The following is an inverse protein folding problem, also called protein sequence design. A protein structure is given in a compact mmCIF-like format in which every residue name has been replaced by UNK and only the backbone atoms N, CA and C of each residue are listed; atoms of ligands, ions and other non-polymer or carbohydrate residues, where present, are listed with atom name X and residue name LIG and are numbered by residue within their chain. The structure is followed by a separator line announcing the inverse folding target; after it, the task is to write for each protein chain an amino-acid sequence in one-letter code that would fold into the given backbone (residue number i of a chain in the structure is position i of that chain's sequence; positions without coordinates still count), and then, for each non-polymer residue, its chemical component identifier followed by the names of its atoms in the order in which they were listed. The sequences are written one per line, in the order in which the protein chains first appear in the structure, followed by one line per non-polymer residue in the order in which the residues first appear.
data_IF_915941132288
#
_entry.id   IF_915941132288
#
_cell.length_a   1.000
_cell.length_b   1.000
_cell.length_c   1.000
_cell.angle_alpha   90.00
_cell.angle_beta   90.00
_cell.angle_gamma   90.00
#
_symmetry.space_group_name_H-M   'P 1'
#
loop_
_entity.id
_entity.type
_entity.pdbx_description
1 polymer ?
#
# COMPACT_ATOMS: atom_id res chain seq x y z
N UNK A 1 -16.64 -2.88 -10.52
CA UNK A 1 -15.28 -3.57 -10.27
C UNK A 1 -14.88 -3.30 -9.26
N UNK A 2 -14.14 -3.81 -8.97
CA UNK A 2 -12.99 -3.96 -7.60
C UNK A 2 -12.64 -2.55 -6.72
N UNK A 3 -12.35 -1.69 -7.59
CA UNK A 3 -12.19 -0.20 -7.25
C UNK A 3 -12.79 0.67 -6.57
N UNK A 4 -14.15 0.33 -7.50
CA UNK A 4 -15.23 0.99 -6.46
C UNK A 4 -15.77 0.47 -5.54
N UNK A 5 -15.44 -0.47 -4.70
CA UNK A 5 -15.65 -1.32 -3.09
C UNK A 5 -15.76 -0.14 -2.25
N UNK A 6 -16.89 0.17 -1.16
CA UNK A 6 -16.68 0.74 -0.69
C UNK A 6 -16.35 0.24 0.76
N UNK A 7 -15.18 1.21 1.37
CA UNK A 7 -14.84 0.36 3.08
C UNK A 7 -14.91 1.48 4.05
N UNK A 8 -15.78 1.26 4.56
CA UNK A 8 -16.04 2.17 6.13
C UNK A 8 -14.60 2.07 6.82
N UNK A 9 -15.00 3.73 7.38
CA UNK A 9 -13.44 4.49 8.34
C UNK A 9 -14.06 4.79 9.64
N UNK A 10 -13.86 3.97 10.34
CA UNK A 10 -14.37 3.63 11.86
C UNK A 10 -13.20 4.92 12.65
N UNK A 11 -13.57 5.44 13.47
CA UNK A 11 -12.66 6.29 14.92
C UNK A 11 -11.18 5.22 15.28
N UNK A 12 -11.80 3.82 15.66
CA UNK A 12 -10.82 3.28 15.41
C UNK A 12 -9.69 2.56 14.59
N UNK A 13 -9.84 2.83 13.38
CA UNK A 13 -9.31 2.71 12.23
C UNK A 13 -7.94 3.85 12.00
N UNK A 14 -8.01 5.26 12.99
CA UNK A 14 -7.11 5.77 13.31
C UNK A 14 -5.80 5.74 13.46
N UNK A 15 -4.59 6.00 13.04
CA UNK A 15 -3.35 5.74 13.81
C UNK A 15 -2.49 6.74 13.47
N UNK A 16 -1.23 7.24 13.71
CA UNK A 16 -0.34 8.31 13.74
C UNK A 16 -0.38 9.32 12.58
N UNK A 17 -1.07 9.31 11.07
CA UNK A 17 -0.99 9.87 10.35
C UNK A 17 -1.79 9.64 9.10
N UNK A 18 -2.75 10.07 9.50
CA UNK A 18 -3.92 9.72 8.29
C UNK A 18 -5.12 11.23 7.81
N UNK A 19 -3.94 11.70 7.15
CA UNK A 19 -4.32 13.44 6.67
C UNK A 19 -6.06 13.27 5.50
N UNK A 20 -6.10 12.28 5.03
CA UNK A 20 -7.35 11.54 4.17
C UNK A 20 -8.55 11.09 4.72
N UNK A 21 -7.81 10.13 5.47
CA UNK A 21 -9.04 9.37 5.98
C UNK A 21 -9.62 9.82 7.48
N UNK A 22 -8.63 10.46 7.98
CA UNK A 22 -9.39 11.16 9.15
C UNK A 22 -10.54 11.79 8.91
N UNK A 23 -11.03 11.99 7.69
CA UNK A 23 -11.78 13.10 7.03
C UNK A 23 -13.09 12.36 6.49
N UNK A 24 -12.61 11.64 6.54
CA UNK A 24 -13.92 10.40 6.31
C UNK A 24 -14.66 9.56 6.99
N UNK A 25 -14.15 9.89 8.31
CA UNK A 25 -14.74 8.86 9.52
C UNK A 25 -16.16 8.83 9.58
N UNK A 26 -16.42 7.74 10.30
CA UNK A 26 -18.06 7.51 9.99
C UNK A 26 -18.99 7.52 8.86
N UNK A 27 -18.08 7.36 7.64
CA UNK A 27 -18.51 7.36 6.36
C UNK A 27 -17.55 6.05 5.94
N UNK A 28 -17.27 6.36 4.39
CA UNK A 28 -16.74 5.13 3.71
C UNK A 28 -15.53 6.00 3.09
N UNK A 29 -14.52 5.01 2.01
CA UNK A 29 -13.46 5.56 1.28
C UNK A 29 -13.45 4.00 -0.09
N UNK A 30 -13.95 4.51 -0.94
CA UNK A 30 -13.69 3.54 -1.88
C UNK A 30 -12.12 2.96 -2.00
N UNK A 31 -11.99 1.99 -2.28
CA UNK A 31 -9.97 1.33 -2.63
C UNK A 31 -9.58 1.94 -3.35
N UNK A 32 -10.58 2.79 -4.56
CA UNK A 32 -9.39 3.86 -5.68
C UNK A 32 -9.11 4.99 -4.74
N UNK A 33 -9.82 5.61 -3.69
CA UNK A 33 -9.53 6.53 -2.84
C UNK A 33 -8.50 6.34 -1.76
N UNK A 34 -8.77 4.59 -1.54
CA UNK A 34 -7.67 4.60 -0.28
C UNK A 34 -6.68 4.53 -1.04
N UNK A 35 -6.24 3.91 -1.85
CA UNK A 35 -5.27 3.72 -3.25
C UNK A 35 -4.48 5.30 -3.29
N UNK A 36 -4.96 6.34 -3.17
CA UNK A 36 -4.75 7.15 -3.47
C UNK A 36 -4.18 8.23 -2.57
N UNK A 37 -5.30 7.83 -1.38
CA UNK A 37 -4.64 8.29 0.36
C UNK A 37 -3.01 7.93 0.33
N UNK A 38 -2.90 6.61 0.29
CA UNK A 38 -1.74 5.77 0.65
C UNK A 38 -1.05 6.25 -0.03
N UNK A 39 -0.61 6.29 -1.71
CA UNK A 39 0.71 7.04 -2.27
C UNK A 39 0.40 7.96 -2.35
N UNK A 40 -0.45 9.33 -2.41
CA UNK A 40 -0.29 10.51 -2.72
C UNK A 40 0.14 11.47 -1.40
N UNK A 41 -0.47 11.00 -0.32
CA UNK A 41 -0.13 11.45 1.09
C UNK A 41 0.11 10.17 2.05
N UNK A 42 0.89 9.51 1.69
CA UNK A 42 1.24 8.25 2.84
C UNK A 42 0.32 8.26 4.27
N UNK A 43 -1.13 8.30 3.87
CA UNK A 43 -1.74 7.65 4.68
C UNK A 43 -1.54 6.37 5.01
N UNK A 44 -1.35 6.45 6.73
CA UNK A 44 -1.53 4.95 7.33
C UNK A 44 -2.95 4.33 7.74
N UNK A 45 -3.62 5.23 8.00
CA UNK A 45 -5.15 4.35 8.22
C UNK A 45 -5.49 3.78 6.10
N UNK A 46 -5.37 4.29 5.29
CA UNK A 46 -5.77 4.37 4.17
C UNK A 46 -4.95 2.81 3.92
N UNK A 47 -3.13 2.75 4.11
CA UNK A 47 -2.37 1.73 4.54
C UNK A 47 -3.20 0.26 4.85
N UNK A 48 -3.31 0.63 5.89
CA UNK A 48 -3.89 -0.46 6.90
C UNK A 48 -5.29 -1.41 6.71
N UNK A 49 -5.96 -0.02 5.73
CA UNK A 49 -7.54 -0.67 5.27
C UNK A 49 -6.88 -1.55 4.25
N UNK A 50 -5.72 -0.96 2.97
CA UNK A 50 -5.47 -2.14 2.14
C UNK A 50 -4.87 -3.15 2.50
N UNK A 51 -4.06 -3.46 2.86
CA UNK A 51 -3.48 -4.69 3.94
C UNK A 51 -4.20 -5.43 4.37
N UNK A 52 -5.15 -4.84 4.92
CA UNK A 52 -6.47 -5.48 5.43
C UNK A 52 -7.39 -6.61 4.14
N UNK A 53 -7.69 -5.56 2.87
CA UNK A 53 -8.62 -6.28 1.98
C UNK A 53 -7.42 -7.24 1.26
N UNK A 54 -6.30 -7.03 1.98
CA UNK A 54 -4.97 -7.75 0.80
C UNK A 54 -4.97 -9.57 1.80
N UNK A 55 -5.97 -9.70 2.96
CA UNK A 55 -5.40 -10.68 3.63
C UNK A 55 -4.45 -10.38 5.12
N UNK A 56 -3.79 -9.08 4.88
CA UNK A 56 -2.74 -8.60 5.72
C UNK A 56 -1.30 -8.79 5.41
N UNK A 57 0.10 -8.57 6.34
CA UNK A 57 1.26 -8.47 5.31
C UNK A 57 1.79 -9.75 4.43
N UNK A 58 0.74 -10.71 4.79
CA UNK A 58 1.77 -11.85 4.46
C UNK A 58 0.63 -12.19 2.88
N UNK A 59 0.10 -11.22 2.50
CA UNK A 59 -0.93 -10.94 1.55
C UNK A 59 -0.11 -10.10 0.54
N UNK A 60 0.87 -9.28 0.99
CA UNK A 60 1.10 -7.89 0.41
C UNK A 60 3.01 -8.71 -0.07
N UNK A 61 3.18 -9.78 0.94
CA UNK A 61 4.40 -10.43 0.84
C UNK A 61 4.11 -11.65 -0.38
N UNK A 62 3.10 -12.18 -0.29
CA UNK A 62 2.71 -13.26 -1.33
C UNK A 62 2.89 -12.71 -2.74
N UNK A 63 2.14 -11.28 -2.90
CA UNK A 63 1.80 -11.04 -4.33
C UNK A 63 3.34 -10.51 -4.72
N UNK A 64 4.09 -9.77 -3.57
CA UNK A 64 5.45 -9.62 -4.32
C UNK A 64 6.48 -10.64 -5.01
N UNK A 65 6.06 -11.98 -3.84
CA UNK A 65 6.64 -13.27 -4.32
C UNK A 65 6.04 -14.25 -5.84
N UNK A 66 4.91 -13.56 -5.98
CA UNK A 66 4.15 -13.81 -7.54
C UNK A 66 4.46 -13.38 -8.82
N UNK A 67 5.02 -11.75 -8.39
CA UNK A 67 5.70 -10.87 -9.52
C UNK A 67 7.29 -11.14 -9.55
N UNK A 68 7.89 -12.48 -8.72
CA UNK A 68 9.53 -12.22 -8.82
C UNK A 68 10.42 -11.96 -8.19
N UNK A 69 9.91 -11.10 -6.74
CA UNK A 69 10.21 -10.41 -5.95
C UNK A 69 10.57 -11.40 -4.47
N UNK A 70 11.75 -12.06 -4.39
CA UNK A 70 12.07 -13.34 -3.27
C UNK A 70 12.50 -12.41 -1.85
N UNK A 71 12.67 -10.63 -2.16
CA UNK A 71 13.60 -9.96 -0.72
C UNK A 71 12.40 -9.54 -0.24
N UNK A 72 11.61 -8.53 -0.81
CA UNK A 72 10.86 -7.80 -0.16
C UNK A 72 9.99 -8.68 0.88
N UNK A 73 9.19 -7.91 2.47
CA UNK A 73 9.05 -8.98 3.23
C UNK A 73 7.84 -7.68 3.75
N UNK A 74 6.97 -8.28 4.00
CA UNK A 74 6.18 -6.99 5.08
C UNK A 74 5.12 -7.68 6.19
N UNK A 75 5.70 -7.53 7.46
CA UNK A 75 5.65 -8.15 8.44
C UNK A 75 4.43 -7.78 9.66
N UNK A 76 4.44 -6.12 9.56
CA UNK A 76 3.64 -5.52 10.45
C UNK A 76 2.69 -4.82 9.70
N UNK A 77 1.92 -3.89 10.13
CA UNK A 77 1.10 -2.80 9.92
C UNK A 77 1.10 -1.39 9.99
N UNK A 78 0.65 -0.65 9.85
CA UNK A 78 1.38 0.95 10.60
C UNK A 78 0.80 1.05 11.75
N UNK A 79 1.38 1.45 13.07
CA UNK A 79 2.78 2.44 12.20
C UNK A 79 3.86 1.09 12.61
N UNK A 80 3.70 -0.21 13.11
CA UNK A 80 4.31 -0.91 13.44
C UNK A 80 5.58 -1.24 12.67
N UNK A 81 5.30 -1.11 11.61
CA UNK A 81 5.94 -1.66 10.54
C UNK A 81 7.29 -1.23 10.69
N UNK A 82 7.09 0.58 10.87
CA UNK A 82 8.17 1.63 10.44
C UNK A 82 9.59 1.87 11.97
N UNK A 83 9.24 0.70 12.74
CA UNK A 83 10.14 0.33 13.57
C UNK A 83 11.73 0.66 13.50
N UNK A 84 12.40 -0.13 12.45
CA UNK A 84 13.44 -0.13 11.71
C UNK A 84 14.54 -0.19 12.54
N UNK A 85 14.64 -1.53 13.54
CA UNK A 85 15.36 -1.70 14.28
C UNK A 85 16.58 -1.89 13.67
N UNK A 86 17.33 -2.23 14.23
CA UNK A 86 18.90 -2.69 13.65
C UNK A 86 19.22 -3.72 13.66
N UNK A 87 19.38 -4.69 12.25
CA UNK A 87 19.13 -6.08 12.49
C UNK A 87 17.88 -6.65 12.46
N UNK A 88 16.87 -5.99 12.58
CA UNK A 88 15.85 -6.84 12.65
C UNK A 88 15.29 -6.77 10.88
N UNK A 89 14.81 -8.26 10.54
CA UNK A 89 14.80 -8.60 9.20
C UNK A 89 13.42 -8.44 8.63
N UNK A 90 12.44 -8.12 9.57
CA UNK A 90 10.79 -7.34 9.27
C UNK A 90 10.75 -6.53 9.04
N UNK A 91 10.05 -6.06 7.60
CA UNK A 91 9.31 -4.86 6.69
C UNK A 91 10.40 -4.40 6.13
N UNK A 92 11.19 -5.20 5.51
CA UNK A 92 12.68 -4.97 4.86
C UNK A 92 12.51 -5.24 3.04
N UNK A 93 13.17 -4.79 2.79
CA UNK A 93 13.71 -4.87 1.20
C UNK A 93 15.08 -4.68 1.08
N UNK A 94 16.12 -4.82 -0.15
CA UNK A 94 17.28 -3.94 -0.78
C UNK A 94 17.00 -3.42 -1.63
N UNK A 95 17.67 -1.83 -1.89
CA UNK A 95 17.95 -1.35 -3.01
C UNK A 95 17.50 -1.95 -4.37
N UNK A 96 17.99 -3.28 -4.36
CA UNK A 96 17.75 -3.86 -5.91
C UNK A 96 16.85 -3.70 -6.22
N UNK A 97 16.17 -5.02 -4.99
CA UNK A 97 14.98 -5.78 -5.17
C UNK A 97 13.60 -4.37 -5.30
N UNK A 98 13.30 -3.45 -4.73
CA UNK A 98 12.46 -2.53 -4.66
C UNK A 98 12.50 -1.73 -5.89
N UNK A 99 13.97 -1.58 -6.53
CA UNK A 99 14.17 -0.69 -7.80
C UNK A 99 13.50 -2.29 -8.96
N UNK A 100 13.65 -3.16 -8.73
CA UNK A 100 12.99 -4.22 -9.82
C UNK A 100 11.48 -4.55 -9.82
N UNK A 101 11.07 -4.62 -8.15
CA UNK A 101 9.70 -4.65 -8.61
C UNK A 101 8.75 -3.28 -8.61
N UNK A 102 9.42 -1.92 -8.57
CA UNK A 102 8.55 -0.82 -8.98
C UNK A 102 8.98 -0.60 -10.46
N UNK A 103 10.34 -1.53 -11.12
CA UNK A 103 10.25 -1.30 -13.00
C UNK A 103 8.94 -2.43 -12.86
N UNK A 104 8.97 -3.48 -12.90
CA UNK A 104 7.27 -4.64 -12.74
C UNK A 104 6.22 -4.04 -13.10
N UNK A 105 6.29 -3.53 -12.00
CA UNK A 105 4.77 -2.65 -11.72
C UNK A 105 4.57 -1.33 -12.49
N UNK A 106 5.33 -0.61 -12.59
CA UNK A 106 5.43 0.64 -13.71
C UNK A 106 5.34 0.17 -15.02
N UNK A 107 6.54 -0.84 -15.70
CA UNK A 107 7.05 -0.42 -17.14
C UNK A 107 6.85 -1.86 -17.40
N UNK A 108 6.92 -3.34 -16.77
CA UNK A 108 6.91 -4.45 -16.72
C UNK A 108 5.47 -4.76 -17.00
N UNK A 109 4.90 -5.98 -17.18
CA UNK A 109 3.96 -6.76 -17.34
C UNK A 109 3.39 -7.54 -16.04
N UNK A 110 3.72 -7.07 -14.86
CA UNK A 110 3.06 -7.60 -14.10
C UNK A 110 1.96 -7.18 -13.53
N UNK A 111 1.15 -6.05 -14.57
CA UNK A 111 0.00 -5.30 -14.14
C UNK A 111 -0.43 -5.07 -15.81
N UNK A 112 -1.88 -5.68 -15.94
CA UNK A 112 -2.74 -5.22 -16.54
C UNK A 112 -2.33 -3.88 -17.73
N UNK A 113 -2.67 -3.34 -18.32
CA UNK A 113 -2.22 -1.82 -19.39
C UNK A 113 -2.86 -0.47 -18.44
N UNK A 114 -4.21 -1.09 -17.93
CA UNK A 114 -4.81 0.14 -17.59
C UNK A 114 -4.52 0.36 -16.48
N UNK A 115 -4.52 -0.79 -15.58
CA UNK A 115 -3.41 -0.92 -14.27
C UNK A 115 -2.57 -0.11 -14.19
N UNK A 116 -1.76 -0.51 -14.85
CA UNK A 116 -0.01 -0.23 -14.58
C UNK A 116 -0.36 1.39 -15.01
N UNK A 117 -1.36 2.06 -15.76
CA UNK A 117 -1.32 2.86 -16.22
C UNK A 117 -1.56 3.88 -14.88
N UNK A 118 -2.81 3.64 -14.47
CA UNK A 118 -3.28 4.29 -13.09
C UNK A 118 -2.44 3.90 -12.05
N UNK A 119 -1.73 3.18 -11.37
CA UNK A 119 -0.34 3.11 -10.48
C UNK A 119 0.56 4.38 -11.05
N UNK A 120 0.71 4.47 -11.68
CA UNK A 120 1.90 5.83 -12.62
C UNK A 120 1.17 7.16 -12.60
N UNK A 121 -0.44 7.05 -12.84
CA UNK A 121 -0.76 8.16 -12.26
C UNK A 121 -1.02 8.73 -11.17
N UNK A 122 -1.00 7.62 -9.94
CA UNK A 122 -1.21 7.52 -8.61
C UNK A 122 0.47 8.58 -8.04
N UNK A 123 1.16 7.95 -8.23
CA UNK A 123 2.97 7.78 -8.25
C UNK A 123 2.85 9.13 -8.60
N UNK A 124 2.63 9.59 -9.57
CA UNK A 124 3.19 10.74 -10.02
C UNK A 124 2.64 11.69 -9.44
N UNK A 125 1.22 11.99 -8.69
CA UNK A 125 0.69 12.70 -8.06
C UNK A 125 0.99 12.81 -6.47
N UNK A 126 2.05 12.13 -6.28
CA UNK A 126 2.80 12.11 -4.80
C UNK A 126 2.69 13.31 -4.15
N UNK A 127 2.62 13.89 -2.83
CA UNK A 127 2.70 15.13 -2.48
C UNK A 127 3.88 15.21 -1.36
N UNK A 128 4.23 14.70 -0.75
CA UNK A 128 5.75 14.51 -0.35
C UNK A 128 6.79 14.64 -0.68
#
# INVERSE_FOLDING_TARGET
QLLNQPVEIKPADLVNYNPIAEKHVNGTMTLAELSAAALQYSDNTAMNKLIAQLGGPGGVTAFARAIGDETFRLDRTEPTLNTAIPGDPRDTTTPRAMAQTLRQLTLGHALGETQRAQLVTWLKGNTT
#
